data_IF_867538194542
#
_entry.id   IF_867538194542
#
_cell.length_a   1.000
_cell.length_b   1.000
_cell.length_c   1.000
_cell.angle_alpha   90.00
_cell.angle_beta   90.00
_cell.angle_gamma   90.00
#
_symmetry.space_group_name_H-M   'P 1'
#
loop_
_entity.id
_entity.type
_entity.pdbx_description
1 polymer ?
#
# COMPACT_ATOMS: atom_id res chain seq x y z
N UNK A 1 3.68 19.38 -23.03
CA UNK A 1 2.27 19.24 -22.46
C UNK A 1 2.88 18.32 -21.46
N UNK A 2 3.53 18.01 -19.86
CA UNK A 2 3.58 17.14 -18.97
C UNK A 2 3.96 17.70 -17.80
N UNK A 3 2.96 18.78 -17.31
CA UNK A 3 3.13 19.04 -15.45
C UNK A 3 2.82 18.06 -15.01
N UNK A 4 3.63 16.89 -14.82
CA UNK A 4 3.67 15.73 -13.72
C UNK A 4 3.74 16.13 -12.61
N UNK A 5 2.45 16.29 -11.99
CA UNK A 5 1.76 16.03 -10.38
C UNK A 5 3.12 16.44 -9.31
N UNK A 6 2.32 18.23 -8.96
CA UNK A 6 2.04 18.34 -7.47
C UNK A 6 0.48 17.69 -6.91
N UNK A 7 0.61 16.81 -6.94
CA UNK A 7 -0.85 16.52 -6.48
C UNK A 7 -0.98 17.15 -5.04
N UNK A 8 -1.94 17.94 -4.84
CA UNK A 8 -2.26 18.40 -4.18
C UNK A 8 -2.56 17.58 -3.17
N UNK A 9 -2.22 17.86 -1.55
CA UNK A 9 -2.55 16.49 -0.22
C UNK A 9 -4.01 16.02 -0.36
N UNK A 10 -4.94 17.34 -0.34
CA UNK A 10 -6.16 17.64 -0.80
C UNK A 10 -6.87 16.73 -1.68
N UNK A 11 -6.31 16.14 -3.12
CA UNK A 11 -6.93 15.66 -4.30
C UNK A 11 -6.22 13.90 -3.91
N UNK A 12 -5.20 13.64 -3.62
CA UNK A 12 -4.48 12.44 -3.07
C UNK A 12 -5.60 11.98 -1.76
N UNK A 13 -5.74 12.58 -0.67
CA UNK A 13 -6.64 12.62 0.18
C UNK A 13 -8.17 12.11 -0.11
N UNK A 14 -8.77 12.73 -1.51
CA UNK A 14 -9.64 12.53 -1.81
C UNK A 14 -10.11 10.74 -2.72
N UNK A 15 -8.77 10.47 -3.52
CA UNK A 15 -8.43 9.22 -3.87
C UNK A 15 -8.43 8.17 -3.26
N UNK A 16 -7.45 8.45 -1.55
CA UNK A 16 -7.32 7.55 -0.86
C UNK A 16 -8.19 7.15 -0.48
N UNK A 17 -9.56 8.02 0.23
CA UNK A 17 -11.04 7.91 0.88
C UNK A 17 -11.62 6.99 -0.24
N UNK A 18 -11.93 7.40 -1.53
CA UNK A 18 -12.41 6.88 -2.48
C UNK A 18 -12.05 5.25 -2.49
N UNK A 19 -10.85 5.16 -2.48
CA UNK A 19 -10.03 3.60 -2.83
C UNK A 19 -10.43 2.87 -1.31
N UNK A 20 -10.26 3.62 -0.23
CA UNK A 20 -10.49 2.51 1.33
C UNK A 20 -11.87 2.67 1.25
N UNK A 21 -13.04 3.42 0.80
CA UNK A 21 -14.57 2.93 0.43
C UNK A 21 -14.94 1.73 0.19
N UNK A 22 -13.75 1.77 -1.61
CA UNK A 22 -14.35 0.66 -2.57
C UNK A 22 -13.63 -0.29 -2.08
N UNK A 23 -12.32 -0.79 -1.11
CA UNK A 23 -11.95 -1.86 -0.74
C UNK A 23 -12.27 -1.93 0.47
N UNK A 24 -13.18 -1.05 1.75
CA UNK A 24 -14.02 -1.88 2.72
C UNK A 24 -15.48 -2.58 1.70
N UNK A 25 -15.55 -2.03 1.10
CA UNK A 25 -16.93 -2.55 0.71
C UNK A 25 -16.52 -4.14 -0.24
N UNK A 26 -15.49 -4.04 -0.83
CA UNK A 26 -15.26 -5.20 -1.45
C UNK A 26 -14.71 -6.44 -0.11
N UNK A 27 -14.26 -6.46 1.00
CA UNK A 27 -13.70 -6.71 2.08
C UNK A 27 -15.26 -7.17 2.60
N UNK A 28 -15.94 -6.48 2.77
CA UNK A 28 -17.15 -6.51 3.63
C UNK A 28 -17.90 -7.75 2.72
N UNK A 29 -18.03 -7.38 1.19
CA UNK A 29 -18.79 -8.51 0.74
C UNK A 29 -17.97 -9.71 0.14
N UNK A 30 -16.77 -9.84 0.64
CA UNK A 30 -15.71 -10.84 0.83
C UNK A 30 -16.11 -12.14 2.27
N UNK A 31 -16.74 -11.77 3.28
CA UNK A 31 -16.97 -11.70 4.48
C UNK A 31 -15.49 -11.43 5.39
N UNK A 32 -14.50 -10.99 5.27
CA UNK A 32 -13.30 -10.12 5.60
C UNK A 32 -13.32 -8.55 5.87
N UNK A 33 -14.12 -8.38 7.06
CA UNK A 33 -13.72 -6.81 7.54
C UNK A 33 -12.87 -6.69 7.82
N UNK A 34 -12.19 -5.37 7.32
CA UNK A 34 -10.85 -4.97 7.92
C UNK A 34 -11.58 -3.93 8.87
N UNK A 35 -11.30 -4.23 10.09
CA UNK A 35 -11.74 -4.08 11.05
C UNK A 35 -10.58 -2.32 11.28
N UNK A 36 -9.67 -2.88 10.74
CA UNK A 36 -8.69 -1.65 11.06
C UNK A 36 -7.56 -1.98 9.45
N UNK A 37 -6.96 -1.02 9.88
CA UNK A 37 -5.63 -0.18 8.83
C UNK A 37 -4.88 -1.48 9.11
N UNK A 38 -4.01 -2.07 8.54
CA UNK A 38 -2.91 -3.02 8.88
C UNK A 38 -1.48 -1.87 9.83
N UNK A 39 -1.26 -2.01 10.94
CA UNK A 39 -0.27 -1.57 11.29
C UNK A 39 0.94 -1.76 11.41
N UNK A 40 2.06 -1.25 10.85
CA UNK A 40 3.10 -1.84 10.70
C UNK A 40 4.30 -0.90 11.28
N UNK A 41 5.17 -2.19 12.32
CA UNK A 41 6.03 -1.05 13.12
C UNK A 41 5.28 -0.20 14.45
N UNK A 42 3.93 0.18 14.33
CA UNK A 42 3.35 0.83 14.96
C UNK A 42 2.74 2.10 13.75
N UNK A 43 3.26 2.29 12.80
CA UNK A 43 2.72 3.34 11.77
C UNK A 43 1.21 2.69 11.24
N UNK A 44 0.56 3.46 10.52
CA UNK A 44 -0.42 3.38 9.49
C UNK A 44 -0.13 3.18 8.34
N UNK A 45 -0.40 2.26 7.71
CA UNK A 45 0.20 1.54 6.64
C UNK A 45 -0.87 2.06 5.42
N UNK A 46 -0.17 3.38 4.53
CA UNK A 46 -1.12 3.74 3.33
C UNK A 46 -1.15 2.29 2.60
N UNK A 47 -2.19 2.17 2.54
CA UNK A 47 -2.84 1.04 1.31
C UNK A 47 -2.94 1.60 -0.02
N UNK A 48 -3.19 2.98 -0.57
CA UNK A 48 -3.38 3.44 -1.98
C UNK A 48 -1.75 3.95 -2.33
N UNK A 49 -1.04 4.16 -1.48
CA UNK A 49 0.13 4.59 -1.30
C UNK A 49 1.00 2.89 -1.97
N UNK A 50 0.26 2.24 -0.66
CA UNK A 50 1.04 0.60 -1.27
C UNK A 50 0.59 -0.06 -2.84
N UNK A 51 -0.66 0.38 -2.89
CA UNK A 51 -1.62 -0.38 -4.38
C UNK A 51 -0.47 0.69 -5.49
N UNK A 52 -0.12 1.87 -5.69
CA UNK A 52 0.19 2.73 -6.41
C UNK A 52 1.68 1.89 -6.74
N UNK A 53 2.51 2.03 -5.43
CA UNK A 53 3.81 1.56 -5.29
C UNK A 53 3.94 0.30 -6.32
N UNK A 54 3.41 -1.14 -5.64
CA UNK A 54 2.85 -1.91 -6.29
C UNK A 54 3.16 -1.87 -7.75
N UNK A 55 1.74 -1.17 -7.84
CA UNK A 55 1.58 -1.20 -9.34
C UNK A 55 2.58 -0.31 -10.09
N UNK A 56 3.26 0.53 -10.06
CA UNK A 56 4.19 1.47 -10.64
C UNK A 56 5.34 0.56 -10.66
N UNK A 57 5.74 -0.44 -9.81
CA UNK A 57 6.38 -1.47 -9.98
C UNK A 57 6.20 -2.95 -10.68
N UNK A 58 4.95 -2.43 -11.91
CA UNK A 58 4.40 -3.75 -12.74
C UNK A 58 3.54 -4.99 -11.90
N UNK A 59 3.07 -4.51 -10.71
CA UNK A 59 2.37 -5.00 -10.31
C UNK A 59 3.07 -6.45 -8.75
N UNK A 60 1.88 -6.73 -8.23
CA UNK A 60 1.65 -7.68 -7.01
C UNK A 60 2.74 -8.88 -7.63
N UNK A 61 2.85 -9.59 -8.87
CA UNK A 61 3.34 -10.61 -9.11
C UNK A 61 5.15 -9.88 -9.66
N UNK A 62 5.25 -9.18 -10.64
CA UNK A 62 6.51 -8.42 -10.72
C UNK A 62 7.30 -8.42 -9.38
N UNK A 63 6.71 -7.19 -7.93
CA UNK A 63 7.35 -7.09 -7.37
C UNK A 63 7.68 -8.39 -6.03
N UNK A 64 6.89 -9.52 -6.51
CA UNK A 64 7.01 -10.78 -6.17
C UNK A 64 8.20 -11.48 -6.59
N UNK A 65 8.10 -11.65 -7.43
CA UNK A 65 8.85 -12.32 -8.35
C UNK A 65 10.36 -11.40 -8.75
N UNK A 66 10.38 -10.28 -8.34
CA UNK A 66 12.13 -9.28 -8.26
C UNK A 66 12.45 -9.04 -6.99
N UNK A 67 11.58 -9.95 -5.91
CA UNK A 67 11.79 -9.55 -4.75
C UNK A 67 12.17 -8.31 -4.55
N UNK A 68 11.04 -7.19 -5.26
CA UNK A 68 11.20 -5.69 -4.95
C UNK A 68 10.16 -5.15 -3.45
N UNK A 69 9.62 -6.04 -2.77
CA UNK A 69 9.36 -5.21 -1.77
C UNK A 69 9.88 -4.53 -0.92
N UNK A 70 11.24 -4.75 -0.46
CA UNK A 70 12.54 -4.19 -0.27
C UNK A 70 12.52 -2.33 -0.44
N UNK A 71 11.90 -2.37 -1.92
CA UNK A 71 12.01 -1.08 -2.16
C UNK A 71 10.64 -0.26 -1.97
N UNK A 72 9.59 -1.30 -2.01
CA UNK A 72 7.92 -0.60 -1.73
C UNK A 72 8.32 -0.14 -0.05
N UNK A 73 9.14 -1.21 1.04
CA UNK A 73 8.85 -0.90 2.22
C UNK A 73 10.25 0.37 2.48
N UNK A 74 11.20 0.93 1.56
CA UNK A 74 11.95 2.33 1.65
C UNK A 74 10.84 3.31 1.34
N UNK A 75 9.85 3.04 0.35
CA UNK A 75 8.66 4.01 0.17
C UNK A 75 8.11 4.52 1.32
N UNK A 76 8.29 3.88 2.61
CA UNK A 76 6.73 4.02 3.42
C UNK A 76 8.17 4.06 4.90
N UNK A 77 8.85 4.81 4.47
CA UNK A 77 9.89 4.97 5.69
C UNK A 77 9.75 3.98 6.78
N UNK A 78 9.83 2.66 7.10
CA UNK A 78 9.85 2.17 7.94
C UNK A 78 11.63 2.04 8.80
N UNK A 79 11.40 1.50 9.94
CA UNK A 79 12.36 1.66 10.78
C UNK A 79 13.29 0.81 10.21
N UNK A 80 14.56 1.05 10.13
CA UNK A 80 15.79 0.03 9.71
C UNK A 80 15.74 -0.84 10.83
N UNK A 81 15.50 -1.11 11.96
CA UNK A 81 15.17 -2.70 12.73
C UNK A 81 14.19 -3.60 11.69
N UNK A 82 13.42 -3.19 11.19
CA UNK A 82 12.36 -3.78 10.62
C UNK A 82 12.81 -4.94 9.21
N UNK A 83 13.47 -5.66 9.72
CA UNK A 83 14.37 -6.68 8.97
C UNK A 83 13.48 -7.15 8.05
N UNK A 84 12.24 -7.69 8.36
CA UNK A 84 11.11 -8.44 7.26
C UNK A 84 10.25 -7.33 6.88
N UNK A 85 10.20 -6.06 6.75
CA UNK A 85 9.60 -5.03 6.30
C UNK A 85 8.49 -5.86 5.35
N UNK A 86 9.54 -6.05 4.14
CA UNK A 86 9.24 -6.65 2.37
C UNK A 86 8.43 -7.82 2.85
N UNK A 87 9.07 -8.77 3.71
CA UNK A 87 8.14 -10.22 4.09
C UNK A 87 6.52 -9.90 4.28
N UNK A 88 6.28 -9.06 5.38
CA UNK A 88 5.11 -8.54 6.21
C UNK A 88 4.70 -8.01 5.09
N UNK A 89 4.96 -6.64 4.42
CA UNK A 89 4.26 -6.07 3.50
C UNK A 89 3.81 -6.87 2.10
N UNK A 90 4.43 -7.91 1.94
CA UNK A 90 4.11 -9.11 1.04
C UNK A 90 2.81 -10.02 2.06
N UNK A 91 3.12 -10.44 3.11
CA UNK A 91 1.57 -10.98 4.04
C UNK A 91 0.58 -10.51 4.27
N UNK A 92 0.98 -9.13 4.11
CA UNK A 92 -0.43 -7.71 4.16
C UNK A 92 -1.40 -7.94 2.82
N UNK A 93 -1.09 -7.91 1.77
CA UNK A 93 -1.52 -7.20 0.88
C UNK A 93 -1.89 -8.77 0.37
N UNK A 94 -1.38 -10.08 0.57
CA UNK A 94 -2.37 -11.67 0.21
C UNK A 94 -3.22 -11.64 1.18
N UNK A 95 -3.14 -11.23 1.95
CA UNK A 95 -3.84 -11.15 3.35
C UNK A 95 -5.49 -10.24 3.19
#
# INVERSE_FOLDING_TARGET
>A
MAEGTRKNPLEYQREYNEFMYKLKRFLTSKDMPMKKLPQFGGQDIDLYLLYKTVTNLGGWLKVTDDRNWHEVAKNFNLPPSCLNSAFALRQLYVR
#
